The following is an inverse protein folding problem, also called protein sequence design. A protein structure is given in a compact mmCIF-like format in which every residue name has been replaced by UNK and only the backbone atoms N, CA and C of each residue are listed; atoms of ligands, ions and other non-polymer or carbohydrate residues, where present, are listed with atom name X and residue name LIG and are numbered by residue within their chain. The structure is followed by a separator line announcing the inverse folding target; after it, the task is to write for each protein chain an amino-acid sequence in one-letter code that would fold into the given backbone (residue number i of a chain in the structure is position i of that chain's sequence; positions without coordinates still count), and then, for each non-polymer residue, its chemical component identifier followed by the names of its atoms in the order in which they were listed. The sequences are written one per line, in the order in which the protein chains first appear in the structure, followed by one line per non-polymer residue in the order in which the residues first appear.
data_IF_819580306443
#
_entry.id   IF_819580306443
#
_cell.length_a   1.000
_cell.length_b   1.000
_cell.length_c   1.000
_cell.angle_alpha   90.00
_cell.angle_beta   90.00
_cell.angle_gamma   90.00
#
_symmetry.space_group_name_H-M   'P 1'
#
loop_
_entity.id
_entity.type
_entity.pdbx_description
1 polymer ?
#
# COMPACT_ATOMS: atom_id res chain seq x y z
N UNK A 1 -13.14 -4.94 -17.48
CA UNK A 1 -12.90 -5.62 -17.42
C UNK A 1 -13.11 -7.07 -17.98
N UNK A 2 -12.21 -8.08 -17.97
CA UNK A 2 -12.82 -9.22 -17.95
C UNK A 2 -13.79 -9.99 -17.21
N UNK A 3 -14.50 -10.74 -17.63
CA UNK A 3 -15.87 -11.14 -16.11
C UNK A 3 -14.98 -12.05 -15.29
N UNK A 4 -15.01 -11.71 -13.83
CA UNK A 4 -14.17 -12.23 -12.91
C UNK A 4 -14.97 -13.06 -11.77
N UNK A 5 -16.57 -13.85 -12.28
CA UNK A 5 -17.64 -14.39 -12.12
C UNK A 5 -18.52 -13.36 -11.07
N UNK A 6 -19.09 -13.82 -10.58
CA UNK A 6 -20.16 -13.06 -9.65
C UNK A 6 -19.79 -12.03 -8.57
N UNK A 7 -18.54 -12.20 -7.98
CA UNK A 7 -18.11 -10.96 -7.65
C UNK A 7 -17.29 -9.89 -8.46
N UNK A 8 -17.81 -8.91 -9.04
CA UNK A 8 -17.30 -7.73 -9.83
C UNK A 8 -16.08 -6.78 -8.98
N UNK A 9 -14.93 -6.43 -9.86
CA UNK A 9 -14.28 -5.34 -9.38
C UNK A 9 -15.05 -4.19 -9.85
N UNK A 10 -14.69 -3.26 -9.04
CA UNK A 10 -15.34 -1.79 -9.15
C UNK A 10 -13.79 -1.14 -9.48
N UNK A 11 -14.70 -0.03 -10.90
CA UNK A 11 -13.86 0.83 -11.57
C UNK A 11 -13.09 1.84 -10.69
N UNK A 12 -12.05 2.43 -10.69
CA UNK A 12 -11.46 3.13 -10.41
C UNK A 12 -10.66 4.08 -11.86
N UNK A 13 -10.37 5.23 -11.74
CA UNK A 13 -10.53 5.93 -12.70
C UNK A 13 -9.43 7.06 -12.63
N UNK A 14 -8.45 7.30 -13.28
CA UNK A 14 -7.58 8.26 -13.11
C UNK A 14 -7.97 9.09 -14.60
N UNK A 15 -8.46 10.25 -13.86
CA UNK A 15 -8.43 11.29 -14.55
C UNK A 15 -7.85 12.84 -14.46
N UNK A 16 -6.74 13.03 -15.38
CA UNK A 16 -6.05 14.08 -15.65
C UNK A 16 -7.28 15.04 -16.11
N UNK A 17 -6.74 16.34 -15.69
CA UNK A 17 -7.43 17.58 -15.28
C UNK A 17 -6.65 18.87 -15.50
N UNK A 18 -5.26 19.17 -15.95
CA UNK A 18 -4.37 19.51 -16.14
C UNK A 18 -4.89 20.83 -17.12
N UNK A 19 -5.27 20.01 -18.20
CA UNK A 19 -5.64 21.14 -19.31
C UNK A 19 -6.86 21.40 -19.67
N UNK A 20 -7.27 22.10 -20.62
CA UNK A 20 -8.78 22.69 -20.81
C UNK A 20 -9.88 21.69 -21.16
N UNK A 21 -9.67 19.89 -20.87
CA UNK A 21 -11.02 19.24 -21.36
C UNK A 21 -10.13 17.95 -20.46
N UNK A 22 -10.93 17.65 -19.36
CA UNK A 22 -10.64 16.12 -18.47
C UNK A 22 -10.43 14.83 -19.78
N UNK A 23 -9.79 14.30 -19.78
CA UNK A 23 -8.94 13.51 -20.12
C UNK A 23 -8.89 11.99 -19.21
N UNK A 24 -9.35 10.66 -19.39
CA UNK A 24 -9.26 9.51 -18.68
C UNK A 24 -7.81 8.97 -19.43
N UNK A 25 -7.23 8.99 -18.24
CA UNK A 25 -5.70 8.11 -18.45
C UNK A 25 -5.43 6.56 -18.51
N UNK A 26 -6.27 6.28 -17.32
CA UNK A 26 -6.57 4.42 -16.76
C UNK A 26 -7.51 4.52 -15.78
N UNK A 27 -8.26 3.25 -16.42
CA UNK A 27 -9.07 2.42 -15.73
C UNK A 27 -8.87 0.81 -15.13
N UNK A 28 -8.98 1.17 -13.97
CA UNK A 28 -8.16 -0.01 -12.96
C UNK A 28 -9.00 -0.72 -11.93
N UNK A 29 -8.76 -1.89 -11.63
CA UNK A 29 -10.21 -2.76 -11.31
C UNK A 29 -9.50 -2.62 -9.58
N UNK A 30 -10.79 -2.13 -8.86
CA UNK A 30 -10.11 -2.28 -7.45
C UNK A 30 -11.15 -3.12 -6.74
N UNK A 31 -11.26 -3.78 -5.56
CA UNK A 31 -12.14 -5.01 -4.92
C UNK A 31 -12.62 -4.21 -3.87
N UNK A 32 -13.77 -4.39 -3.25
CA UNK A 32 -14.01 -4.15 -1.73
C UNK A 32 -14.61 -3.14 -1.72
N UNK A 33 -15.52 -2.08 -3.10
CA UNK A 33 -16.03 -0.88 -2.65
C UNK A 33 -15.47 -0.09 -2.55
N UNK A 34 -14.47 0.65 -2.39
CA UNK A 34 -13.34 2.18 -1.96
C UNK A 34 -14.83 3.26 -1.74
N UNK A 35 -15.01 3.16 -1.02
CA UNK A 35 -16.05 4.86 -1.32
C UNK A 35 -14.81 6.25 -0.54
N UNK A 36 -14.09 6.11 -0.11
CA UNK A 36 -12.85 7.12 -0.30
C UNK A 36 -11.80 7.16 -0.70
N UNK A 37 -10.50 8.34 -1.27
CA UNK A 37 -9.78 8.03 -1.86
C UNK A 37 -9.34 9.77 -1.48
N UNK A 38 -7.79 9.41 -0.99
CA UNK A 38 -6.79 10.89 -1.02
C UNK A 38 -5.24 10.97 -1.21
N UNK A 39 -5.10 11.39 -2.33
CA UNK A 39 -3.82 12.22 -2.86
C UNK A 39 -3.35 12.86 -1.73
N UNK A 40 -1.95 12.48 -2.08
CA UNK A 40 -1.06 13.61 -1.27
C UNK A 40 0.89 13.44 -1.62
N UNK A 41 1.26 14.48 -2.21
CA UNK A 41 2.65 14.54 -2.35
C UNK A 41 3.35 13.57 -1.68
N UNK A 42 4.18 13.16 -2.30
CA UNK A 42 4.84 12.00 -2.01
C UNK A 42 5.99 12.27 -0.90
N UNK A 43 6.88 13.84 -1.12
CA UNK A 43 7.59 14.63 -0.33
C UNK A 43 7.34 14.63 1.11
N UNK A 44 5.48 14.70 1.72
CA UNK A 44 5.12 15.07 3.23
C UNK A 44 5.75 13.83 3.67
N UNK A 45 5.74 12.79 3.10
CA UNK A 45 5.68 11.48 3.80
C UNK A 45 7.04 10.46 3.24
N UNK A 46 7.98 10.01 2.44
CA UNK A 46 9.07 9.55 2.03
C UNK A 46 9.65 9.68 2.88
N UNK A 47 10.42 10.83 4.12
CA UNK A 47 11.11 10.92 5.30
C UNK A 47 10.81 10.50 6.20
N UNK A 48 9.28 10.00 6.33
CA UNK A 48 8.69 9.12 7.96
C UNK A 48 8.71 7.97 7.49
N UNK A 49 9.11 7.40 6.28
CA UNK A 49 8.78 5.79 5.99
C UNK A 49 9.89 5.16 7.59
N UNK A 50 9.03 4.17 7.90
CA UNK A 50 9.96 3.29 8.53
C UNK A 50 10.17 1.82 7.58
N UNK A 51 11.17 1.90 7.15
CA UNK A 51 12.32 0.68 6.33
C UNK A 51 12.52 -0.15 7.33
N UNK A 52 13.05 -0.20 8.21
CA UNK A 52 13.46 -1.42 8.74
C UNK A 52 12.95 -1.33 10.66
N UNK A 53 11.71 -2.02 11.23
CA UNK A 53 11.97 -2.44 12.57
C UNK A 53 13.12 -2.64 13.26
N UNK A 54 13.56 -2.00 14.33
CA UNK A 54 14.93 -2.17 15.51
C UNK A 54 14.91 -3.80 15.54
N UNK A 55 15.67 -4.36 15.43
CA UNK A 55 15.54 -5.73 16.64
C UNK A 55 15.83 -5.79 17.73
N UNK A 56 16.16 -4.89 18.07
CA UNK A 56 16.71 -5.00 19.47
C UNK A 56 15.62 -4.66 20.30
N UNK A 57 14.52 -3.59 19.90
CA UNK A 57 13.29 -3.08 19.97
C UNK A 57 12.31 -3.98 20.11
N UNK A 58 12.60 -5.13 19.71
CA UNK A 58 11.45 -6.15 19.66
C UNK A 58 11.23 -6.60 21.34
N UNK A 59 10.11 -6.22 21.96
CA UNK A 59 9.66 -6.85 23.35
C UNK A 59 8.71 -8.17 23.52
N UNK A 60 8.22 -9.04 22.00
CA UNK A 60 8.43 -10.52 21.91
C UNK A 60 8.89 -11.32 22.81
N UNK A 61 8.05 -11.69 24.06
CA UNK A 61 8.74 -12.66 25.09
C UNK A 61 9.60 -14.02 24.00
N UNK A 62 9.67 -14.22 22.78
CA UNK A 62 9.94 -15.36 22.05
C UNK A 62 10.68 -14.62 20.80
N UNK A 63 11.27 -13.17 21.09
CA UNK A 63 11.70 -12.66 20.31
C UNK A 63 13.57 -13.22 20.34
N UNK A 64 14.55 -13.49 19.19
CA UNK A 64 15.75 -13.66 19.02
C UNK A 64 16.40 -12.40 18.49
N UNK A 65 17.17 -11.52 19.20
CA UNK A 65 17.50 -10.40 18.96
C UNK A 65 19.46 -10.58 18.29
N UNK A 66 19.60 -11.34 18.53
CA UNK A 66 20.88 -11.63 18.24
C UNK A 66 21.50 -13.30 17.76
N UNK A 67 22.22 -13.34 16.96
CA UNK A 67 23.33 -15.06 16.68
C UNK A 67 22.94 -16.23 17.93
N UNK A 68 23.96 -15.25 18.85
CA UNK A 68 23.83 -15.90 20.39
C UNK A 68 22.85 -16.05 21.06
N UNK A 69 21.62 -15.64 20.66
CA UNK A 69 20.44 -16.30 21.04
C UNK A 69 19.15 -17.21 21.14
N UNK A 70 20.06 -17.70 19.51
CA UNK A 70 19.56 -18.80 18.79
C UNK A 70 19.88 -20.09 19.60
N UNK A 71 18.84 -21.32 19.37
CA UNK A 71 19.42 -22.26 20.07
C UNK A 71 19.82 -23.57 19.15
N UNK A 72 20.58 -22.89 17.79
CA UNK A 72 21.21 -23.66 17.18
C UNK A 72 22.44 -24.30 17.90
N UNK A 73 23.03 -25.34 18.46
CA UNK A 73 24.29 -25.87 18.63
C UNK A 73 24.93 -26.78 17.85
#
# INVERSE_FOLDING_TARGET
YLPTGPALAQAAQLIDITGDKMKMLLDFPTTGEPHYAQALPASLIEDRQVKAYKLGENKDPYAVRSEKETRVV
#
